data_IF_588543308450
#
_entry.id   IF_588543308450
#
_cell.length_a   1.000
_cell.length_b   1.000
_cell.length_c   1.000
_cell.angle_alpha   90.00
_cell.angle_beta   90.00
_cell.angle_gamma   90.00
#
_symmetry.space_group_name_H-M   'P 1'
#
loop_
_entity.id
_entity.type
_entity.pdbx_description
1 polymer ?
#
# COMPACT_ATOMS: atom_id res chain seq x y z
N UNK A 1 -20.49 21.69 -4.72
CA UNK A 1 -19.77 20.99 -4.43
C UNK A 1 -18.99 21.20 -3.05
N UNK A 2 -18.88 19.59 -2.19
CA UNK A 2 -18.39 20.52 -0.79
C UNK A 2 -16.75 20.10 -0.35
N UNK A 3 -16.29 21.45 0.07
CA UNK A 3 -15.14 21.45 0.06
C UNK A 3 -14.93 20.44 0.81
N UNK A 4 -15.56 20.21 2.44
CA UNK A 4 -14.31 19.14 2.94
C UNK A 4 -14.74 17.85 2.35
N UNK A 5 -15.76 16.99 1.60
CA UNK A 5 -15.65 16.10 0.61
C UNK A 5 -14.19 16.10 -0.26
N UNK A 6 -13.97 17.12 -0.78
CA UNK A 6 -12.53 17.69 -2.12
C UNK A 6 -11.40 17.49 -0.86
N UNK A 7 -11.04 18.07 -0.14
CA UNK A 7 -9.91 18.17 0.70
C UNK A 7 -9.64 16.78 1.30
N UNK A 8 -10.67 16.14 1.76
CA UNK A 8 -10.37 14.35 2.33
C UNK A 8 -9.95 13.56 1.40
N UNK A 9 -10.95 13.77 -0.14
CA UNK A 9 -10.51 13.04 -1.42
C UNK A 9 -8.88 13.05 -1.74
N UNK A 10 -8.40 14.56 -1.64
CA UNK A 10 -7.12 14.95 -2.07
C UNK A 10 -6.37 14.04 -1.26
N UNK A 11 -6.53 13.90 0.48
CA UNK A 11 -5.78 13.51 1.37
C UNK A 11 -5.37 11.79 0.97
N UNK A 12 -6.76 11.42 0.78
CA UNK A 12 -7.12 9.95 0.84
C UNK A 12 -6.41 9.08 -0.54
N UNK A 13 -6.34 10.50 -1.69
CA UNK A 13 -5.73 9.73 -3.02
C UNK A 13 -4.04 9.76 -2.49
N UNK A 14 -3.59 11.07 -1.82
CA UNK A 14 -2.29 11.35 -1.47
C UNK A 14 -1.66 10.23 -0.47
N UNK A 15 -2.68 9.68 0.66
CA UNK A 15 -1.80 8.79 1.73
C UNK A 15 -1.89 7.43 0.60
N UNK A 16 -2.88 7.12 -0.05
CA UNK A 16 -3.40 5.93 -0.32
C UNK A 16 -1.86 5.50 -1.18
N UNK A 17 -2.01 6.47 -2.56
CA UNK A 17 -1.03 6.58 -3.57
C UNK A 17 0.35 6.20 -2.90
N UNK A 18 0.79 6.88 -1.62
CA UNK A 18 2.28 6.97 -1.11
C UNK A 18 2.04 5.80 -0.13
N UNK A 19 1.85 4.62 0.25
CA UNK A 19 1.26 3.48 0.51
C UNK A 19 1.71 2.23 -0.06
N UNK A 20 0.62 2.65 -1.52
CA UNK A 20 0.61 1.98 -2.55
C UNK A 20 1.93 1.84 -3.41
N UNK A 21 2.69 2.97 -3.54
CA UNK A 21 3.97 2.90 -4.08
C UNK A 21 4.61 2.69 -3.02
N UNK A 22 4.85 2.73 -1.85
CA UNK A 22 5.61 1.74 -0.80
C UNK A 22 5.69 0.25 -1.16
N UNK A 23 4.48 -0.05 -0.80
CA UNK A 23 4.10 -1.12 -0.83
C UNK A 23 4.73 -2.03 -2.16
N UNK A 24 4.55 -1.69 -3.11
CA UNK A 24 5.28 -1.69 -4.35
C UNK A 24 6.58 -1.99 -4.68
N UNK A 25 7.66 -0.99 -3.96
CA UNK A 25 8.74 -0.73 -3.67
C UNK A 25 8.98 -2.13 -2.68
N UNK A 26 8.75 -2.05 -1.90
CA UNK A 26 8.84 -3.16 -0.77
C UNK A 26 8.63 -4.67 -1.78
N UNK A 27 7.65 -4.69 -2.32
CA UNK A 27 7.51 -6.16 -2.74
C UNK A 27 8.76 -6.43 -3.64
N UNK A 28 9.49 -5.11 -4.33
CA UNK A 28 10.48 -5.66 -5.23
C UNK A 28 12.06 -6.05 -4.13
N UNK A 29 12.03 -5.95 -3.19
CA UNK A 29 12.74 -5.88 -2.21
C UNK A 29 12.62 -7.05 -1.27
N UNK A 30 11.68 -7.90 -1.30
CA UNK A 30 11.71 -9.04 -1.18
C UNK A 30 12.25 -9.86 -1.65
N UNK A 31 13.19 -11.03 -1.10
CA UNK A 31 13.42 -11.95 -1.88
C UNK A 31 12.53 -13.27 -1.78
N UNK A 32 12.79 -13.69 -3.30
CA UNK A 32 11.99 -15.00 -3.55
C UNK A 32 12.38 -16.81 -2.77
N UNK A 33 13.84 -16.59 -2.71
CA UNK A 33 14.33 -17.77 -1.69
C UNK A 33 15.26 -17.24 -0.50
N UNK A 34 15.28 -18.04 0.53
CA UNK A 34 16.15 -17.92 1.48
C UNK A 34 17.81 -17.77 1.34
N UNK A 35 18.06 -16.55 1.87
CA UNK A 35 19.42 -16.05 1.47
C UNK A 35 20.56 -15.86 2.58
N UNK A 36 21.51 -15.81 2.79
CA UNK A 36 22.49 -15.48 3.60
C UNK A 36 22.70 -13.73 3.40
N UNK A 37 22.46 -13.71 4.57
CA UNK A 37 23.13 -12.12 4.50
C UNK A 37 23.95 -11.56 5.68
N UNK A 38 25.18 -12.04 5.30
CA UNK A 38 26.41 -11.74 6.32
C UNK A 38 26.20 -12.43 7.53
N UNK A 39 25.46 -12.05 8.29
CA UNK A 39 25.25 -12.65 10.02
C UNK A 39 24.14 -13.12 10.23
N UNK A 40 23.25 -13.25 9.19
CA UNK A 40 21.68 -13.60 9.63
C UNK A 40 21.13 -14.54 8.21
N UNK A 41 21.18 -15.40 8.65
CA UNK A 41 19.98 -16.22 7.58
C UNK A 41 18.62 -15.77 7.55
N UNK A 42 18.59 -15.47 6.23
CA UNK A 42 16.60 -15.50 6.28
C UNK A 42 16.08 -16.48 6.08
N UNK A 43 14.90 -16.74 6.54
CA UNK A 43 14.13 -17.91 6.46
C UNK A 43 12.85 -17.79 5.72
N UNK A 44 12.29 -18.90 5.00
CA UNK A 44 11.06 -18.98 4.54
C UNK A 44 9.92 -18.33 5.10
N UNK A 45 9.75 -18.74 6.40
CA UNK A 45 9.24 -17.97 7.26
C UNK A 45 8.81 -16.45 7.27
N UNK A 46 10.19 -15.96 7.33
CA UNK A 46 10.65 -14.43 7.29
C UNK A 46 10.12 -14.15 5.92
N UNK A 47 10.46 -14.54 4.94
CA UNK A 47 9.82 -13.42 3.73
C UNK A 47 8.42 -13.60 3.59
N UNK A 48 7.65 -15.10 4.11
CA UNK A 48 6.28 -14.99 4.16
C UNK A 48 5.80 -14.12 4.66
N UNK A 49 6.27 -13.58 5.89
CA UNK A 49 5.67 -12.81 6.80
C UNK A 49 6.34 -11.07 6.06
N UNK A 50 7.11 -11.17 5.69
CA UNK A 50 7.37 -10.15 4.69
C UNK A 50 6.35 -9.69 3.49
N UNK A 51 5.98 -10.92 2.72
CA UNK A 51 5.14 -10.67 1.84
C UNK A 51 4.06 -10.11 2.42
N UNK A 52 3.21 -10.90 3.15
CA UNK A 52 1.93 -10.76 3.88
C UNK A 52 1.99 -9.42 4.57
N UNK A 53 3.04 -9.23 5.13
CA UNK A 53 2.89 -7.32 5.53
C UNK A 53 2.39 -6.24 4.65
N UNK A 54 3.59 -6.99 3.00
CA UNK A 54 3.41 -6.10 1.85
C UNK A 54 2.19 -6.60 1.15
N UNK A 55 1.45 -6.91 0.81
CA UNK A 55 0.41 -7.28 0.28
C UNK A 55 -0.99 -6.73 1.25
N UNK A 56 -0.80 -6.51 2.59
CA UNK A 56 -1.27 -5.93 3.49
C UNK A 56 -1.56 -4.44 2.99
N UNK A 57 0.04 -3.77 3.09
CA UNK A 57 -0.09 -2.33 3.06
C UNK A 57 -0.30 -1.89 1.53
N UNK A 58 -0.16 -3.17 0.26
CA UNK A 58 -0.93 -2.57 -1.09
C UNK A 58 -2.55 -2.89 -0.95
N UNK A 59 -3.00 -3.99 -0.40
CA UNK A 59 -4.94 -3.53 -0.46
C UNK A 59 -4.79 -2.73 0.91
N UNK A 60 -4.61 -1.96 1.64
CA UNK A 60 -5.10 -1.13 2.07
C UNK A 60 -4.78 0.44 1.16
N UNK A 61 -3.98 0.45 0.23
CA UNK A 61 -3.56 1.60 0.20
C UNK A 61 -4.61 1.71 -1.72
N UNK A 62 -4.65 0.33 -2.20
CA UNK A 62 -5.81 0.33 -3.36
C UNK A 62 -7.29 0.80 -2.37
N UNK A 63 -7.60 0.05 -1.34
CA UNK A 63 -8.89 0.49 -0.68
C UNK A 63 -9.10 1.89 -0.47
N UNK A 64 -8.14 2.29 -0.04
CA UNK A 64 -8.27 4.01 0.17
C UNK A 64 -7.79 4.48 -1.17
N UNK A 65 -7.74 4.24 -2.14
CA UNK A 65 -7.48 4.75 -3.70
C UNK A 65 -8.96 4.59 -4.14
N UNK A 66 -9.60 3.74 -3.86
CA UNK A 66 -10.94 3.11 -4.53
C UNK A 66 -11.66 4.20 -3.89
N UNK A 67 -11.74 3.99 -2.28
CA UNK A 67 -12.62 5.19 -1.39
C UNK A 67 -13.20 6.29 -2.18
N UNK A 68 -11.41 7.18 -2.38
CA UNK A 68 -11.18 8.47 -3.05
C UNK A 68 -11.90 8.44 -4.04
N UNK A 69 -11.84 7.45 -4.90
CA UNK A 69 -12.35 7.55 -5.99
C UNK A 69 -14.33 7.51 -6.33
N UNK A 70 -14.77 6.85 -5.05
CA UNK A 70 -15.87 6.59 -4.83
C UNK A 70 -16.26 8.36 -4.50
N UNK A 71 -15.67 9.11 -3.23
CA UNK A 71 -16.50 9.81 -3.15
C UNK A 71 -16.20 11.22 -3.78
N UNK A 72 -15.33 11.01 -4.79
CA UNK A 72 -15.32 12.07 -5.89
C UNK A 72 -16.38 11.83 -6.59
N UNK A 73 -16.73 10.89 -6.71
CA UNK A 73 -18.10 10.50 -7.76
C UNK A 73 -19.21 11.30 -7.49
N UNK A 74 -19.37 10.95 -6.17
CA UNK A 74 -21.07 11.14 -5.19
C UNK A 74 -20.59 13.06 -5.00
N UNK A 75 -19.32 13.37 -4.82
CA UNK A 75 -19.24 14.86 -4.82
C UNK A 75 -19.50 15.64 -6.15
N UNK A 76 -18.99 15.37 -7.21
CA UNK A 76 -19.45 15.46 -8.76
C UNK A 76 -21.23 14.96 -8.89
N UNK A 77 -21.47 14.00 -8.63
CA UNK A 77 -23.14 13.96 -8.60
C UNK A 77 -24.08 14.40 -7.73
#
# INVERSE_FOLDING_TARGET
MNTSLFVATIILVLVGGIIGFGGILASFCIPYSPYFDGKRVVTYSEIENMRHLCDGVLITGEVMVVAAMILMFVNIG
#
